data_IF_170235304061
#
_entry.id   IF_170235304061
#
_cell.length_a   1.000
_cell.length_b   1.000
_cell.length_c   1.000
_cell.angle_alpha   90.00
_cell.angle_beta   90.00
_cell.angle_gamma   90.00
#
_symmetry.space_group_name_H-M   'P 1'
#
loop_
_entity.id
_entity.type
_entity.pdbx_description
1 polymer ?
#
# COMPACT_ATOMS: atom_id res chain seq x y z
N UNK A 1 -3.58 11.73 -11.60
CA UNK A 1 -4.64 10.73 -11.75
C UNK A 1 -5.41 11.34 -10.34
N UNK A 2 -6.97 11.23 -10.31
CA UNK A 2 -7.89 11.32 -9.76
C UNK A 2 -7.63 9.97 -8.64
N UNK A 3 -8.15 10.12 -7.61
CA UNK A 3 -8.39 8.92 -6.65
C UNK A 3 -9.29 8.27 -7.10
N UNK A 4 -10.39 8.22 -7.88
CA UNK A 4 -11.13 7.49 -8.85
C UNK A 4 -10.96 7.00 -9.72
N UNK A 5 -9.95 7.71 -10.71
CA UNK A 5 -9.04 6.53 -11.34
C UNK A 5 -8.56 5.77 -11.14
N UNK A 6 -7.66 6.42 -10.32
CA UNK A 6 -6.62 4.58 -9.17
C UNK A 6 -7.74 3.81 -9.20
N UNK A 7 -8.41 3.87 -8.72
CA UNK A 7 -9.66 2.70 -8.17
C UNK A 7 -9.74 2.04 -9.08
N UNK A 8 -10.48 2.69 -10.12
CA UNK A 8 -11.05 2.22 -11.49
C UNK A 8 -9.85 1.17 -12.19
N UNK A 9 -8.86 1.66 -11.96
CA UNK A 9 -6.87 1.31 -12.92
C UNK A 9 -7.07 -0.01 -12.00
N UNK A 10 -7.27 -0.20 -10.43
CA UNK A 10 -7.34 -1.12 -9.92
C UNK A 10 -7.96 -2.24 -9.82
N UNK A 11 -9.53 -2.02 -10.13
CA UNK A 11 -10.88 -2.95 -10.47
C UNK A 11 -10.35 -3.55 -11.66
N UNK A 12 -9.77 -3.04 -13.04
CA UNK A 12 -9.54 -3.37 -14.12
C UNK A 12 -8.21 -4.36 -14.16
N UNK A 13 -7.57 -4.60 -13.11
CA UNK A 13 -6.21 -5.44 -13.05
C UNK A 13 -6.47 -6.82 -11.88
N UNK A 14 -8.32 -6.63 -11.12
CA UNK A 14 -8.33 -7.42 -10.67
C UNK A 14 -8.94 -8.72 -11.02
N UNK A 15 -9.31 -9.91 -10.43
CA UNK A 15 -9.78 -11.20 -11.04
C UNK A 15 -11.21 -10.56 -11.07
N UNK A 16 -12.43 -11.45 -11.69
CA UNK A 16 -13.88 -11.28 -11.76
C UNK A 16 -14.59 -11.90 -10.59
N UNK A 17 -13.85 -12.56 -10.13
CA UNK A 17 -14.17 -13.62 -9.02
C UNK A 17 -13.75 -12.84 -7.75
N UNK A 18 -13.07 -11.69 -7.66
CA UNK A 18 -12.57 -10.83 -5.96
C UNK A 18 -13.22 -10.65 -5.57
N UNK A 19 -13.47 -11.04 -4.30
CA UNK A 19 -14.08 -10.82 -2.63
C UNK A 19 -14.56 -8.96 -2.71
N UNK A 20 -15.11 -8.68 -2.12
CA UNK A 20 -15.58 -7.51 -1.82
C UNK A 20 -14.80 -7.00 -0.68
N UNK A 21 -14.30 -8.18 0.13
CA UNK A 21 -12.93 -8.00 1.34
C UNK A 21 -12.01 -7.92 0.17
N UNK A 22 -11.31 -8.57 -0.33
CA UNK A 22 -9.71 -8.34 -1.07
C UNK A 22 -10.26 -7.13 -1.65
N UNK A 23 -11.14 -6.40 -2.27
CA UNK A 23 -11.04 -5.39 -3.17
C UNK A 23 -10.49 -4.63 -2.17
N UNK A 24 -11.22 -4.35 -0.76
CA UNK A 24 -10.93 -3.15 0.36
C UNK A 24 -9.93 -3.54 0.98
N UNK A 25 -9.16 -4.46 0.68
CA UNK A 25 -7.69 -4.74 1.48
C UNK A 25 -6.68 -3.85 0.21
N UNK A 26 -6.58 -4.42 -1.20
CA UNK A 26 -6.18 -4.03 -1.96
C UNK A 26 -6.03 -2.12 -2.34
N UNK A 27 -7.76 -1.89 -1.83
CA UNK A 27 -7.66 -0.47 -1.86
C UNK A 27 -6.61 0.18 -0.68
N UNK A 28 -6.70 -0.05 1.04
CA UNK A 28 -6.12 0.03 1.72
C UNK A 28 -4.66 -0.14 1.45
N UNK A 29 -4.34 -1.35 0.89
CA UNK A 29 -2.55 -1.43 0.40
C UNK A 29 -2.30 0.03 -0.56
N UNK A 30 -2.85 0.29 -1.67
CA UNK A 30 -2.56 1.08 -1.95
C UNK A 30 -2.40 2.44 -1.78
N UNK A 31 -3.25 3.02 -0.91
CA UNK A 31 -3.68 3.93 -0.06
C UNK A 31 -2.30 4.03 1.20
N UNK A 32 -1.51 3.22 1.33
CA UNK A 32 -0.31 3.08 2.13
C UNK A 32 1.02 3.16 1.59
N UNK A 33 0.63 2.69 0.92
CA UNK A 33 1.84 2.43 -0.57
C UNK A 33 2.07 4.68 -0.81
N UNK A 34 0.84 5.13 -1.25
CA UNK A 34 0.76 6.32 -1.65
C UNK A 34 0.77 7.30 -0.44
N UNK A 35 0.46 7.14 0.48
CA UNK A 35 0.89 8.08 1.48
C UNK A 35 2.40 7.87 1.81
N UNK A 36 2.87 6.82 2.13
CA UNK A 36 4.33 6.26 2.50
C UNK A 36 5.30 7.24 1.00
N UNK A 37 4.70 6.99 -0.40
CA UNK A 37 5.50 7.80 -1.24
C UNK A 37 5.37 9.45 -0.97
N UNK A 38 4.26 10.25 -0.60
CA UNK A 38 4.05 11.27 0.29
C UNK A 38 5.37 11.77 1.06
N UNK A 39 4.82 11.04 2.12
CA UNK A 39 5.81 10.95 3.37
C UNK A 39 6.96 11.09 3.09
N UNK A 40 7.99 10.20 1.87
CA UNK A 40 9.46 10.94 1.04
C UNK A 40 9.52 11.61 0.93
N UNK A 41 8.72 12.72 -0.21
CA UNK A 41 8.59 13.92 -0.60
C UNK A 41 8.82 14.70 0.31
N UNK A 42 7.91 14.68 1.83
CA UNK A 42 8.07 15.25 2.72
C UNK A 42 9.27 15.72 3.46
N UNK A 43 10.67 14.85 3.22
CA UNK A 43 11.48 14.00 3.82
C UNK A 43 10.95 13.82 5.25
N UNK A 44 9.76 12.92 5.06
CA UNK A 44 9.35 11.97 6.30
C UNK A 44 9.72 10.28 6.34
N UNK A 45 11.46 10.20 6.98
CA UNK A 45 11.38 9.18 6.35
C UNK A 45 12.52 8.70 7.91
N UNK A 46 12.42 7.46 7.56
CA UNK A 46 13.46 6.35 8.86
C UNK A 46 14.51 6.21 8.23
N UNK A 47 15.93 5.80 8.95
CA UNK A 47 16.80 5.19 8.59
C UNK A 47 16.84 3.84 8.63
N UNK A 48 17.53 3.52 7.36
CA UNK A 48 17.18 1.89 6.75
C UNK A 48 17.20 0.91 8.08
N UNK A 49 18.17 1.29 9.00
CA UNK A 49 18.47 0.55 10.21
C UNK A 49 17.85 0.37 11.15
N UNK A 50 16.92 1.05 11.37
CA UNK A 50 15.65 1.40 11.71
C UNK A 50 14.57 0.31 11.48
N UNK A 51 14.60 -0.06 10.57
CA UNK A 51 13.49 -0.81 9.75
C UNK A 51 13.85 -2.34 9.62
N UNK A 52 15.82 -2.18 9.48
CA UNK A 52 16.32 -3.66 10.03
C UNK A 52 16.07 -4.02 10.82
N UNK A 53 15.99 -3.78 12.50
CA UNK A 53 15.30 -4.30 13.42
C UNK A 53 13.76 -4.95 13.65
N UNK A 54 13.00 -3.58 12.82
CA UNK A 54 11.79 -4.15 12.18
C UNK A 54 11.71 -5.12 11.94
N UNK A 55 12.20 -5.91 11.11
CA UNK A 55 11.68 -6.88 9.49
C UNK A 55 11.82 -8.18 10.03
N UNK A 56 12.15 -8.13 11.32
CA UNK A 56 11.94 -9.67 11.70
C UNK A 56 10.89 -9.97 12.29
N UNK A 57 10.00 -8.75 12.72
CA UNK A 57 8.52 -9.15 13.53
C UNK A 57 7.18 -8.57 12.20
N UNK A 58 8.13 -8.58 10.99
CA UNK A 58 7.33 -8.58 9.57
C UNK A 58 7.44 -10.11 9.04
N UNK A 59 8.76 -10.76 9.51
CA UNK A 59 8.44 -11.92 8.41
C UNK A 59 8.16 -13.05 9.61
N UNK A 60 7.87 -12.94 10.91
CA UNK A 60 7.57 -14.01 11.55
C UNK A 60 5.81 -14.11 11.28
N UNK A 61 5.60 -15.43 10.93
CA UNK A 61 4.52 -15.94 10.12
C UNK A 61 4.19 -16.99 11.43
#
# INVERSE_FOLDING_TARGET
MSTKQIVQDLLQKLPEDVSLHDIAQEIEFVAGVRQGLGEIERGERIPIEEIERELPSWVIR
#
